data_IF_864557512337
#
_entry.id   IF_864557512337
#
_cell.length_a   1.000
_cell.length_b   1.000
_cell.length_c   1.000
_cell.angle_alpha   90.00
_cell.angle_beta   90.00
_cell.angle_gamma   90.00
#
_symmetry.space_group_name_H-M   'P 1'
#
loop_
_entity.id
_entity.type
_entity.pdbx_description
1 polymer ?
#
# COMPACT_ATOMS: atom_id res chain seq x y z
N UNK A 1 -6.57 10.58 -4.23
CA UNK A 1 -5.55 9.52 -3.20
C UNK A 1 -4.97 9.28 -2.22
N UNK A 2 -4.64 10.43 -1.34
CA UNK A 2 -4.05 10.68 -0.28
C UNK A 2 -5.16 10.35 0.74
N UNK A 3 -6.17 10.90 0.39
CA UNK A 3 -7.48 11.04 1.29
C UNK A 3 -7.63 9.28 1.89
N UNK A 4 -7.67 8.48 0.62
CA UNK A 4 -7.72 7.13 1.40
C UNK A 4 -6.83 6.75 2.17
N UNK A 5 -5.45 7.19 2.23
CA UNK A 5 -4.32 6.73 3.24
C UNK A 5 -5.30 7.42 4.75
N UNK A 6 -5.59 8.58 5.05
CA UNK A 6 -6.23 8.72 5.65
C UNK A 6 -7.21 8.08 6.73
N UNK A 7 -8.20 7.90 5.75
CA UNK A 7 -9.40 7.22 6.26
C UNK A 7 -9.04 5.35 6.69
N UNK A 8 -8.15 5.17 5.89
CA UNK A 8 -8.18 3.55 6.08
C UNK A 8 -6.46 2.91 6.59
N UNK A 9 -5.69 3.76 6.58
CA UNK A 9 -4.22 3.22 7.12
C UNK A 9 -3.51 3.96 7.77
N UNK A 10 -3.75 5.50 8.24
CA UNK A 10 -4.01 6.50 9.34
C UNK A 10 -4.34 6.38 10.49
N UNK A 11 -6.14 5.37 10.60
CA UNK A 11 -6.61 5.40 11.39
C UNK A 11 -6.47 3.73 12.10
N UNK A 12 -5.82 3.51 12.63
CA UNK A 12 -5.37 2.23 13.07
C UNK A 12 -6.28 1.25 13.27
N UNK A 13 -8.04 1.38 13.84
CA UNK A 13 -8.58 0.44 13.96
C UNK A 13 -9.68 0.21 12.47
N UNK A 14 -9.15 0.71 11.58
CA UNK A 14 -9.15 1.20 10.14
C UNK A 14 -8.44 0.55 9.02
N UNK A 15 -7.06 -0.11 9.21
CA UNK A 15 -5.80 -0.93 8.65
C UNK A 15 -6.89 -1.93 8.30
N UNK A 16 -6.31 -2.62 6.82
CA UNK A 16 -6.34 -3.12 6.34
C UNK A 16 -5.75 -4.60 6.95
N UNK A 17 -6.45 -5.67 7.53
CA UNK A 17 -5.70 -6.97 7.71
C UNK A 17 -4.29 -7.52 7.23
N UNK A 18 -4.55 -7.19 6.16
CA UNK A 18 -3.33 -7.84 5.29
C UNK A 18 -1.89 -7.46 5.52
N UNK A 19 -1.38 -7.79 4.78
CA UNK A 19 0.77 -7.50 5.57
C UNK A 19 0.48 -6.17 4.61
N UNK A 20 -0.22 -5.37 3.65
CA UNK A 20 -0.35 -4.34 3.00
C UNK A 20 -0.40 -3.25 3.78
N UNK A 21 -1.68 -3.10 4.57
CA UNK A 21 -2.34 -2.94 5.39
C UNK A 21 -1.63 -2.74 6.87
N UNK A 22 -0.09 -3.25 7.17
CA UNK A 22 0.50 -3.55 8.08
C UNK A 22 1.93 -2.51 7.78
N UNK A 23 2.15 -3.12 7.15
CA UNK A 23 3.74 -2.33 6.33
C UNK A 23 3.42 -0.56 5.92
N UNK A 24 1.87 -0.03 5.07
CA UNK A 24 1.67 0.84 5.32
C UNK A 24 1.54 1.64 6.49
N UNK A 25 0.69 0.71 7.73
CA UNK A 25 0.07 1.40 8.66
C UNK A 25 1.85 1.65 9.38
N UNK A 26 2.45 0.75 9.27
CA UNK A 26 3.97 1.20 9.93
C UNK A 26 4.41 2.18 9.35
N UNK A 27 4.63 2.39 7.87
CA UNK A 27 5.06 3.68 7.32
C UNK A 27 5.02 5.03 7.75
N UNK A 28 3.40 4.98 7.76
CA UNK A 28 2.34 6.16 8.37
C UNK A 28 2.85 6.37 9.23
N UNK A 29 3.00 5.41 10.26
CA UNK A 29 3.87 5.66 12.34
C UNK A 29 4.97 6.15 12.27
N UNK A 30 5.88 5.85 11.35
CA UNK A 30 7.23 5.80 11.09
C UNK A 30 7.78 7.49 10.76
N UNK A 31 6.71 7.92 9.48
CA UNK A 31 6.64 9.08 9.61
C UNK A 31 6.27 10.27 10.03
N UNK A 32 5.16 9.70 11.22
CA UNK A 32 4.59 11.03 11.66
C UNK A 32 5.62 11.07 13.31
N UNK A 33 6.47 9.77 13.30
CA UNK A 33 7.19 9.73 14.56
C UNK A 33 8.96 10.48 14.19
N UNK A 34 9.42 10.38 13.10
CA UNK A 34 10.28 11.18 12.54
C UNK A 34 9.73 12.94 12.44
N UNK A 35 8.77 13.47 12.94
CA UNK A 35 8.02 14.47 12.78
C UNK A 35 7.90 15.30 11.82
N UNK A 36 7.61 14.34 10.62
CA UNK A 36 6.94 14.97 9.33
C UNK A 36 5.85 15.85 9.64
N UNK A 37 5.37 16.96 8.40
CA UNK A 37 3.98 17.18 8.97
C UNK A 37 3.11 15.86 8.20
N UNK A 38 1.48 16.43 8.30
CA UNK A 38 0.82 15.09 8.38
C UNK A 38 0.45 15.16 7.13
N UNK A 39 0.26 16.31 6.56
CA UNK A 39 0.52 16.33 4.38
C UNK A 39 1.60 15.33 3.83
N UNK A 40 2.97 15.84 4.31
CA UNK A 40 3.85 14.90 3.95
C UNK A 40 4.05 13.52 4.00
N UNK A 41 3.67 13.12 4.89
CA UNK A 41 3.62 11.53 5.52
C UNK A 41 2.67 10.73 4.69
N UNK A 42 1.18 11.50 4.27
CA UNK A 42 0.19 10.67 3.50
C UNK A 42 0.73 10.92 2.18
N UNK A 43 1.22 11.69 1.70
CA UNK A 43 1.59 11.71 0.06
C UNK A 43 2.75 10.56 0.15
N UNK A 44 3.28 10.49 0.84
CA UNK A 44 5.04 9.43 0.88
C UNK A 44 4.23 8.48 0.77
N UNK A 45 3.37 8.00 1.84
CA UNK A 45 2.54 6.10 2.49
C UNK A 45 1.91 6.52 1.06
N UNK A 46 1.43 7.10 -0.06
CA UNK A 46 0.18 6.75 -0.69
C UNK A 46 1.19 6.80 -2.20
N UNK A 47 2.16 7.13 -2.20
CA UNK A 47 3.05 7.32 -3.53
C UNK A 47 4.30 5.67 -2.64
N UNK A 48 4.11 5.37 -2.22
CA UNK A 48 4.71 3.61 -1.38
C UNK A 48 3.48 2.58 -1.61
N UNK A 49 2.26 2.86 -1.45
CA UNK A 49 1.45 2.24 -1.55
C UNK A 49 1.15 2.10 -2.89
N UNK A 50 0.96 3.37 -4.11
CA UNK A 50 1.08 2.72 -5.61
C UNK A 50 1.79 2.01 -6.18
N UNK A 51 3.35 1.99 -6.00
CA UNK A 51 4.26 1.31 -5.88
C UNK A 51 4.13 -0.12 -5.44
N UNK A 52 4.05 -0.23 -4.29
CA UNK A 52 3.51 -1.99 -3.82
C UNK A 52 2.19 -2.44 -4.63
N UNK A 53 0.88 -1.40 -5.10
CA UNK A 53 -0.20 -2.24 -5.81
C UNK A 53 0.26 -2.35 -7.64
N UNK A 54 0.88 -1.52 -7.99
CA UNK A 54 1.61 -1.90 -9.42
C UNK A 54 2.47 -3.27 -9.66
N UNK A 55 3.54 -3.45 -8.34
CA UNK A 55 4.01 -5.06 -8.16
C UNK A 55 3.05 -6.05 -8.05
N UNK A 56 2.36 -6.08 -7.18
CA UNK A 56 1.12 -6.92 -7.10
C UNK A 56 0.13 -7.27 -8.31
N UNK A 57 0.08 -5.77 -9.26
CA UNK A 57 -0.63 -6.07 -10.29
C UNK A 57 0.13 -6.82 -11.32
N UNK A 58 1.09 -6.87 -11.62
CA UNK A 58 2.29 -7.61 -12.25
C UNK A 58 2.41 -8.17 -12.29
N UNK A 59 2.57 -8.76 -10.88
CA UNK A 59 2.78 -9.85 -10.48
C UNK A 59 1.01 -11.04 -11.20
N UNK A 60 0.09 -10.62 -10.34
CA UNK A 60 -1.06 -11.59 -11.28
C UNK A 60 -1.13 -11.34 -12.43
N UNK A 61 -1.01 -10.08 -13.26
CA UNK A 61 -1.01 -10.31 -14.84
C UNK A 61 0.12 -11.53 -15.02
N UNK A 62 1.33 -11.40 -14.79
CA UNK A 62 2.45 -12.27 -15.47
C UNK A 62 1.84 -14.25 -14.67
N UNK A 63 1.28 -14.37 -13.69
CA UNK A 63 0.72 -15.12 -12.96
C UNK A 63 -0.14 -16.20 -13.70
N UNK A 64 -1.04 -15.16 -14.07
CA UNK A 64 -2.47 -15.22 -14.72
C UNK A 64 -1.73 -15.89 -16.68
N UNK A 65 -0.88 -15.29 -17.37
CA UNK A 65 -0.80 -15.79 -18.34
C UNK A 65 -0.17 -16.87 -18.45
N UNK A 66 1.36 -17.35 -17.26
CA UNK A 66 1.32 -18.14 -16.89
C UNK A 66 0.73 -19.43 -17.12
N UNK A 67 -0.32 -19.24 -15.97
CA UNK A 67 -1.58 -20.36 -16.22
C UNK A 67 -2.14 -20.77 -17.71
N UNK A 68 -2.21 -19.42 -18.52
CA UNK A 68 -2.98 -20.02 -19.63
C UNK A 68 -2.15 -20.99 -20.80
N UNK A 69 -0.74 -20.71 -20.25
CA UNK A 69 0.41 -21.17 -20.99
C UNK A 69 0.74 -22.95 -21.07
N UNK A 70 -0.03 -22.82 -19.80
CA UNK A 70 0.11 -24.78 -19.22
C UNK A 70 -1.21 -25.52 -19.44
N UNK A 71 -1.85 -24.70 -20.06
CA UNK A 71 -3.25 -25.34 -20.49
C UNK A 71 -3.32 -25.99 -21.88
N UNK A 72 -1.80 -24.99 -22.69
CA UNK A 72 -2.43 -25.06 -24.04
C UNK A 72 -1.11 -25.80 -24.26
#
# INVERSE_FOLDING_TARGET
>A
MWQRVFVTIEIHRCRLGNEIGELLGKHIDDEKAAGRPGKLARMRVAAHAVKLLFKELLKELTDTENRQNQLE
#
